data_IF_896281891864
#
_entry.id   IF_896281891864
#
_cell.length_a   1.000
_cell.length_b   1.000
_cell.length_c   1.000
_cell.angle_alpha   90.00
_cell.angle_beta   90.00
_cell.angle_gamma   90.00
#
_symmetry.space_group_name_H-M   'P 1'
#
loop_
_entity.id
_entity.type
_entity.pdbx_description
1 polymer ?
#
# COMPACT_ATOMS: atom_id res chain seq x y z
N UNK A 1 -10.42 -13.56 19.57
CA UNK A 1 -10.36 -14.71 18.33
C UNK A 1 -11.45 -14.42 18.24
N UNK A 2 -12.66 -15.07 19.42
CA UNK A 2 -14.10 -15.29 18.67
C UNK A 2 -14.47 -13.74 17.89
N UNK A 3 -14.47 -12.40 18.57
CA UNK A 3 -15.15 -11.31 18.26
C UNK A 3 -14.73 -11.37 16.54
N UNK A 4 -13.28 -11.54 16.24
CA UNK A 4 -13.03 -11.24 14.99
C UNK A 4 -13.39 -12.46 14.35
N UNK A 5 -13.49 -13.84 14.42
CA UNK A 5 -14.14 -14.42 13.60
C UNK A 5 -15.26 -14.57 13.36
N UNK A 6 -16.17 -13.89 14.39
CA UNK A 6 -17.78 -13.02 14.33
C UNK A 6 -17.98 -12.35 13.14
N UNK A 7 -17.09 -11.35 13.20
CA UNK A 7 -16.88 -10.09 12.40
C UNK A 7 -16.36 -10.31 10.97
N UNK A 8 -15.92 -11.47 10.93
CA UNK A 8 -15.17 -11.96 9.28
C UNK A 8 -16.82 -12.87 9.00
N UNK A 9 -17.31 -13.85 9.36
CA UNK A 9 -18.33 -14.24 8.73
C UNK A 9 -19.38 -13.31 8.86
N UNK A 10 -19.97 -12.41 9.32
CA UNK A 10 -20.98 -11.73 9.29
C UNK A 10 -20.14 -10.67 8.20
N UNK A 11 -19.15 -10.52 7.63
CA UNK A 11 -18.83 -9.64 6.75
C UNK A 11 -18.60 -10.39 5.56
N UNK A 12 -18.46 -11.57 5.16
CA UNK A 12 -18.61 -12.48 4.42
C UNK A 12 -19.83 -12.77 4.32
N UNK A 13 -20.51 -13.36 4.81
CA UNK A 13 -22.01 -13.86 4.18
C UNK A 13 -23.21 -12.25 3.81
N UNK A 14 -22.37 -10.72 3.94
CA UNK A 14 -22.97 -9.74 3.56
C UNK A 14 -22.19 -9.47 2.09
N UNK A 15 -21.12 -10.32 1.66
CA UNK A 15 -20.45 -10.49 0.36
C UNK A 15 -21.06 -11.36 -0.41
N UNK A 16 -21.24 -12.70 0.44
CA UNK A 16 -22.02 -13.79 -0.12
C UNK A 16 -23.49 -13.09 -0.78
N UNK A 17 -24.16 -12.97 0.02
CA UNK A 17 -25.78 -11.67 -0.61
C UNK A 17 -25.55 -10.75 -1.72
N UNK A 18 -24.77 -10.13 -1.74
CA UNK A 18 -24.00 -9.49 -2.68
C UNK A 18 -24.15 -10.04 -4.19
N UNK A 19 -23.21 -11.22 -3.74
CA UNK A 19 -23.07 -12.21 -5.28
C UNK A 19 -24.14 -12.85 -5.47
N UNK A 20 -25.02 -13.33 -4.74
CA UNK A 20 -26.13 -14.07 -5.02
C UNK A 20 -26.97 -13.90 -6.33
N UNK A 21 -27.29 -12.39 -6.58
CA UNK A 21 -27.57 -12.36 -7.92
C UNK A 21 -26.91 -13.06 -9.40
N UNK A 22 -25.77 -13.24 -9.03
CA UNK A 22 -25.13 -13.74 -10.29
C UNK A 22 -24.52 -15.17 -10.05
N UNK A 23 -24.69 -15.71 -8.67
CA UNK A 23 -23.86 -16.95 -8.25
C UNK A 23 -25.21 -17.79 -7.05
N UNK A 24 -26.40 -17.69 -7.49
CA UNK A 24 -27.47 -18.26 -6.49
C UNK A 24 -26.74 -19.19 -6.07
N UNK A 25 -26.68 -20.66 -6.65
CA UNK A 25 -26.41 -21.94 -5.90
C UNK A 25 -25.11 -22.13 -5.22
N UNK A 26 -24.17 -21.55 -5.42
CA UNK A 26 -22.54 -21.34 -4.65
C UNK A 26 -22.88 -20.72 -3.58
N UNK A 27 -23.31 -19.20 -3.80
CA UNK A 27 -23.26 -18.95 -2.82
C UNK A 27 -24.45 -19.24 -1.53
N UNK A 28 -25.99 -20.22 -2.02
CA UNK A 28 -26.43 -20.12 -1.09
C UNK A 28 -25.98 -21.64 -0.29
N UNK A 29 -24.90 -22.57 -1.21
CA UNK A 29 -24.44 -23.52 -0.41
C UNK A 29 -23.22 -22.95 0.41
N UNK A 30 -22.71 -21.90 0.45
CA UNK A 30 -21.54 -21.50 1.32
C UNK A 30 -22.35 -20.87 2.82
N UNK A 31 -23.63 -20.58 2.38
CA UNK A 31 -24.15 -18.93 3.31
C UNK A 31 -24.64 -20.73 4.18
N UNK A 32 -25.18 -21.59 3.75
CA UNK A 32 -26.20 -22.42 4.73
C UNK A 32 -24.79 -23.82 5.54
N UNK A 33 -23.58 -23.41 4.86
CA UNK A 33 -22.37 -23.82 5.63
C UNK A 33 -22.17 -23.08 7.02
N UNK A 34 -22.05 -22.09 6.33
CA UNK A 34 -21.23 -20.79 7.47
C UNK A 34 -22.42 -21.38 8.82
N UNK A 35 -23.64 -20.78 8.42
CA UNK A 35 -25.00 -20.58 8.96
C UNK A 35 -25.96 -21.67 8.92
N UNK A 36 -25.91 -22.93 9.57
CA UNK A 36 -26.78 -24.06 9.47
C UNK A 36 -28.46 -24.05 10.01
N UNK A 37 -29.07 -22.42 10.37
CA UNK A 37 -30.22 -22.36 10.66
C UNK A 37 -30.54 -20.92 9.82
N UNK A 38 -30.22 -20.42 8.91
CA UNK A 38 -30.37 -19.18 8.40
C UNK A 38 -31.77 -19.21 7.66
N UNK A 39 -32.39 -18.17 7.50
CA UNK A 39 -33.17 -17.95 6.06
C UNK A 39 -31.98 -18.13 4.81
N UNK A 40 -32.83 -18.39 3.48
CA UNK A 40 -31.81 -18.45 2.30
C UNK A 40 -31.39 -17.26 2.10
N UNK A 41 -30.67 -17.08 0.69
CA UNK A 41 -29.55 -15.64 0.66
C UNK A 41 -31.11 -14.88 -0.16
N UNK A 42 -31.77 -15.88 -1.20
CA UNK A 42 -33.00 -15.33 -2.08
C UNK A 42 -33.93 -15.02 -1.58
N UNK A 43 -34.42 -14.88 -0.48
CA UNK A 43 -35.61 -14.22 0.34
C UNK A 43 -34.62 -13.48 1.67
N UNK A 44 -33.65 -13.15 1.54
CA UNK A 44 -33.11 -12.19 2.45
C UNK A 44 -32.71 -11.07 2.19
N UNK A 45 -33.65 -9.54 2.69
CA UNK A 45 -33.89 -8.61 2.07
C UNK A 45 -32.35 -7.52 2.86
N UNK A 46 -31.46 -7.22 1.50
CA UNK A 46 -30.40 -6.66 1.72
C UNK A 46 -30.69 -5.21 2.36
N UNK A 47 -30.14 -5.36 3.69
CA UNK A 47 -30.07 -3.59 4.22
C UNK A 47 -28.42 -3.10 3.92
N UNK A 48 -28.62 -1.76 2.68
CA UNK A 48 -27.04 -1.46 2.84
C UNK A 48 -27.10 -0.59 3.84
N UNK A 49 -25.04 -0.51 4.56
CA UNK A 49 -24.89 -0.31 5.14
C UNK A 49 -24.22 1.66 4.59
N UNK A 50 -25.26 2.70 5.26
CA UNK A 50 -25.43 3.92 4.38
C UNK A 50 -24.42 4.67 5.67
N UNK A 51 -23.73 4.58 6.90
CA UNK A 51 -22.70 5.34 7.30
C UNK A 51 -21.19 4.47 6.93
N UNK A 52 -20.82 5.39 6.44
CA UNK A 52 -19.45 5.34 5.80
C UNK A 52 -18.81 6.19 6.64
N UNK A 53 -17.41 5.42 7.52
CA UNK A 53 -16.68 6.12 8.62
C UNK A 53 -15.49 6.75 7.77
N UNK A 54 -15.53 7.47 6.84
CA UNK A 54 -14.40 8.43 6.31
C UNK A 54 -13.07 7.94 6.91
N UNK A 55 -12.72 8.27 8.44
CA UNK A 55 -11.78 8.15 9.16
C UNK A 55 -11.30 6.91 8.43
N UNK A 56 -11.97 5.91 8.82
CA UNK A 56 -11.30 4.67 8.82
C UNK A 56 -10.95 4.06 7.06
N UNK A 57 -12.13 4.47 6.31
CA UNK A 57 -11.44 4.21 5.24
C UNK A 57 -9.85 5.04 4.68
N UNK A 58 -10.08 6.20 5.31
CA UNK A 58 -8.79 6.97 4.79
C UNK A 58 -7.40 6.32 5.95
N UNK A 59 -7.42 5.80 7.14
CA UNK A 59 -6.39 5.19 7.28
C UNK A 59 -6.60 3.61 6.58
N UNK A 60 -7.43 2.88 6.28
CA UNK A 60 -6.59 1.90 5.52
C UNK A 60 -6.61 2.19 4.06
N UNK A 61 -6.98 3.15 3.29
CA UNK A 61 -6.04 3.62 2.12
C UNK A 61 -4.27 4.12 2.84
N UNK A 62 -4.17 5.13 3.81
CA UNK A 62 -2.67 5.09 4.01
C UNK A 62 -1.77 3.60 4.62
N UNK A 63 -2.90 3.02 4.97
CA UNK A 63 -1.95 1.62 5.66
C UNK A 63 -1.94 1.19 3.60
N UNK A 64 -2.42 1.21 2.78
CA UNK A 64 -2.22 0.06 1.71
C UNK A 64 -1.24 0.68 1.01
N UNK A 65 -1.24 2.14 1.05
CA UNK A 65 -0.28 2.64 0.24
C UNK A 65 1.32 2.33 0.86
N UNK A 66 1.17 2.55 2.29
CA UNK A 66 2.54 2.51 3.18
C UNK A 66 3.06 0.91 3.05
N UNK A 67 2.48 0.01 3.38
CA UNK A 67 2.75 -1.08 2.86
C UNK A 67 3.10 -1.39 1.36
N UNK A 68 2.72 -1.20 0.00
CA UNK A 68 3.03 -1.12 -0.93
C UNK A 68 4.27 -0.33 -0.85
N UNK A 69 4.88 0.59 -0.91
CA UNK A 69 5.48 1.09 -0.85
C UNK A 69 6.89 0.40 -0.39
N UNK A 70 6.52 0.40 1.20
CA UNK A 70 7.38 -0.22 1.91
C UNK A 70 8.15 -1.67 1.00
N UNK A 71 7.35 -2.44 0.67
CA UNK A 71 7.59 -3.75 0.11
C UNK A 71 8.46 -3.68 -1.04
N UNK A 72 8.08 -2.30 -1.74
CA UNK A 72 8.52 -2.76 -3.19
C UNK A 72 10.07 -2.34 -3.01
N UNK A 73 10.21 -1.16 -1.92
CA UNK A 73 11.60 -1.03 -1.28
C UNK A 73 12.03 -2.06 -0.81
N UNK A 74 11.86 -3.24 -0.10
CA UNK A 74 12.02 -4.30 0.22
C UNK A 74 12.85 -5.08 -0.65
N UNK A 75 12.04 -5.74 -1.68
CA UNK A 75 11.93 -6.05 -2.89
C UNK A 75 13.34 -5.67 -3.98
N UNK A 76 13.36 -3.81 -4.24
CA UNK A 76 14.56 -3.23 -4.66
C UNK A 76 15.59 -3.57 -3.70
N UNK A 77 16.06 -3.63 -2.56
CA UNK A 77 17.19 -3.54 -1.74
C UNK A 77 17.46 -5.09 -1.16
N UNK A 78 16.35 -5.95 -1.92
CA UNK A 78 16.87 -7.55 -1.60
C UNK A 78 16.53 -7.89 -0.34
N UNK A 79 15.68 -7.27 0.35
CA UNK A 79 15.08 -7.73 2.02
C UNK A 79 14.19 -8.75 2.11
N UNK A 80 14.41 -9.96 2.41
CA UNK A 80 13.36 -10.93 2.32
C UNK A 80 12.29 -10.51 3.23
N UNK A 81 10.91 -11.02 2.91
CA UNK A 81 10.37 -10.72 3.40
C UNK A 81 9.97 -11.26 5.30
N UNK A 82 10.99 -12.13 5.25
CA UNK A 82 10.92 -12.74 6.69
C UNK A 82 12.09 -12.33 7.38
N UNK A 83 12.90 -11.56 7.02
CA UNK A 83 13.54 -10.48 7.74
C UNK A 83 13.01 -9.51 8.08
N UNK A 84 13.31 -9.46 9.72
CA UNK A 84 12.84 -8.38 10.25
C UNK A 84 13.23 -7.33 10.15
N UNK A 85 12.84 -5.90 10.13
CA UNK A 85 13.54 -4.51 9.97
C UNK A 85 13.11 -3.46 11.28
N UNK A 86 13.67 -2.65 11.19
CA UNK A 86 12.89 -1.27 12.25
C UNK A 86 12.85 -0.57 11.46
N UNK A 87 11.84 -0.05 11.78
CA UNK A 87 10.70 1.57 10.95
C UNK A 87 11.04 2.55 11.88
N UNK A 88 11.22 3.76 11.16
CA UNK A 88 11.59 4.87 11.46
C UNK A 88 11.04 5.88 10.77
N UNK A 89 9.36 6.40 11.22
CA UNK A 89 8.66 7.16 10.44
C UNK A 89 9.00 8.68 10.78
N UNK A 90 9.59 9.60 9.86
CA UNK A 90 9.23 10.80 9.79
C UNK A 90 8.06 11.48 9.17
N UNK A 91 7.33 11.81 9.79
CA UNK A 91 5.97 12.71 9.65
C UNK A 91 5.53 14.05 10.41
N UNK A 92 5.00 14.66 10.09
CA UNK A 92 4.37 16.18 10.39
C UNK A 92 3.23 15.97 12.09
N UNK A 93 2.76 14.27 11.12
CA UNK A 93 1.26 14.39 12.26
C UNK A 93 1.67 12.89 12.20
N UNK A 94 1.82 12.19 13.60
CA UNK A 94 1.81 10.87 14.02
C UNK A 94 0.88 9.76 14.19
N UNK A 95 -0.70 10.31 14.44
CA UNK A 95 -1.79 10.32 15.06
C UNK A 95 -2.47 9.39 13.92
N UNK A 96 -2.38 9.62 12.67
CA UNK A 96 -2.82 8.65 11.37
C UNK A 96 -2.17 6.84 11.37
N UNK A 97 -0.65 7.55 11.74
CA UNK A 97 0.17 6.16 11.48
C UNK A 97 0.36 5.39 12.89
N UNK A 98 -0.18 5.93 13.89
CA UNK A 98 -0.35 5.19 15.20
C UNK A 98 -1.81 4.26 15.54
N UNK A 99 -2.44 4.97 14.77
CA UNK A 99 -4.17 4.19 14.34
C UNK A 99 -3.48 2.63 13.94
N UNK A 100 -3.14 2.76 13.03
CA UNK A 100 -2.43 1.62 11.91
C UNK A 100 -0.98 0.34 12.51
N UNK A 101 -0.63 1.26 13.27
CA UNK A 101 0.67 0.53 13.56
C UNK A 101 1.28 -0.68 14.00
N UNK A 102 -0.08 -1.40 14.89
CA UNK A 102 0.20 -2.35 15.30
C UNK A 102 -0.22 -3.59 13.75
N UNK A 103 -1.12 -3.22 12.95
CA UNK A 103 -1.39 -3.75 11.48
C UNK A 103 0.46 -3.42 10.77
N UNK A 104 0.39 -2.47 10.50
CA UNK A 104 1.38 -2.23 9.68
C UNK A 104 2.62 -2.70 10.29
N UNK A 105 2.94 -3.09 11.22
CA UNK A 105 4.05 -3.55 11.98
C UNK A 105 4.17 -5.39 11.66
N UNK A 106 3.03 -5.81 11.99
CA UNK A 106 2.78 -7.23 11.73
C UNK A 106 2.95 -7.63 9.51
N UNK A 107 2.35 -6.66 9.21
CA UNK A 107 2.74 -7.11 7.76
C UNK A 107 3.59 -6.45 7.33
N UNK A 108 4.72 -5.60 7.29
CA UNK A 108 5.84 -5.66 7.02
C UNK A 108 6.96 -6.25 7.92
N UNK A 109 6.49 -7.26 8.26
CA UNK A 109 7.45 -7.61 9.51
C UNK A 109 8.58 -6.82 10.13
N UNK A 110 8.09 -5.70 11.07
CA UNK A 110 8.80 -4.57 11.72
C UNK A 110 9.07 -5.01 13.27
N UNK A 111 10.19 -5.18 13.87
CA UNK A 111 10.32 -5.57 15.12
C UNK A 111 10.21 -4.54 15.97
N UNK A 112 10.27 -3.03 15.07
CA UNK A 112 10.06 -1.97 16.00
C UNK A 112 9.68 -0.70 15.17
N UNK A 113 8.36 0.41 15.77
CA UNK A 113 8.26 1.41 14.84
C UNK A 113 7.96 2.77 15.74
N UNK A 114 9.54 3.38 15.16
CA UNK A 114 9.65 4.65 15.87
C UNK A 114 9.59 5.84 14.76
N UNK A 115 8.93 7.20 15.87
CA UNK A 115 9.30 8.51 15.04
C UNK A 115 10.41 9.12 15.14
N UNK A 116 10.62 10.19 14.27
CA UNK A 116 11.49 10.43 14.10
C UNK A 116 11.52 11.98 14.02
N UNK A 117 12.43 12.57 13.92
CA UNK A 117 12.86 14.46 12.79
C UNK A 117 13.76 14.33 12.75
N UNK A 118 14.57 13.58 12.86
CA UNK A 118 16.00 13.56 11.80
C UNK A 118 16.20 12.38 11.29
N UNK A 119 17.13 12.65 10.51
CA UNK A 119 17.44 11.27 9.27
C UNK A 119 18.38 10.11 10.45
N UNK A 120 17.84 8.92 9.62
CA UNK A 120 18.63 7.77 10.13
C UNK A 120 19.46 7.31 9.65
N UNK A 121 20.74 7.34 10.34
CA UNK A 121 21.89 6.55 9.75
C UNK A 121 21.70 5.24 8.87
N UNK A 122 22.67 5.04 8.21
CA UNK A 122 22.61 3.12 7.62
C UNK A 122 21.03 2.52 7.52
N UNK A 123 20.42 3.62 6.68
CA UNK A 123 18.95 3.24 6.67
C UNK A 123 18.83 3.15 4.90
N UNK A 124 17.54 2.61 4.58
CA UNK A 124 16.98 2.25 3.22
C UNK A 124 15.82 3.76 3.61
N UNK A 125 16.38 5.27 2.76
CA UNK A 125 15.01 6.01 2.56
C UNK A 125 14.14 5.78 1.77
N UNK A 126 13.08 5.74 1.86
CA UNK A 126 11.85 6.06 1.33
C UNK A 126 11.06 7.10 1.61
N UNK A 127 10.21 7.76 0.05
CA UNK A 127 9.27 8.91 0.17
C UNK A 127 8.03 8.47 -0.06
N UNK A 128 7.01 8.55 0.91
CA UNK A 128 5.71 8.61 0.53
C UNK A 128 4.95 10.25 0.30
N UNK A 129 4.62 10.72 -0.26
CA UNK A 129 4.37 11.88 -0.14
C UNK A 129 5.15 13.24 0.63
N UNK A 130 4.62 13.79 1.69
CA UNK A 130 5.23 14.61 2.90
C UNK A 130 5.85 13.75 3.98
N UNK A 131 5.82 12.37 4.22
CA UNK A 131 6.63 11.64 5.14
C UNK A 131 7.65 10.81 4.13
N UNK A 132 8.67 10.48 5.33
CA UNK A 132 9.55 9.45 4.97
C UNK A 132 9.79 8.78 6.17
N UNK A 133 10.13 7.30 5.42
CA UNK A 133 10.26 6.11 5.75
C UNK A 133 11.57 6.10 5.75
N UNK A 134 12.26 5.47 7.09
CA UNK A 134 13.55 4.55 7.22
C UNK A 134 13.93 3.42 7.83
N UNK A 135 13.78 2.47 6.50
CA UNK A 135 14.04 0.88 7.02
C UNK A 135 15.80 1.08 7.27
N UNK A 136 16.21 0.23 8.84
CA UNK A 136 16.65 -0.47 9.13
C UNK A 136 16.87 -1.48 9.31
N UNK A 137 17.46 -2.37 8.42
CA UNK A 137 17.79 -3.89 7.96
C UNK A 137 18.86 -4.12 8.94
N UNK A 138 18.70 -5.68 9.88
CA UNK A 138 20.33 -6.16 10.29
C UNK A 138 21.20 -6.80 9.66
N UNK A 139 20.80 -7.11 7.81
CA UNK A 139 21.58 -7.51 7.05
C UNK A 139 22.48 -6.04 6.73
N UNK A 140 23.42 -6.35 6.61
CA UNK A 140 25.12 -5.40 6.04
C UNK A 140 23.80 -5.45 4.15
N UNK A 141 23.77 -3.78 4.48
CA UNK A 141 22.81 -3.79 2.81
C UNK A 141 24.19 -3.26 1.73
N UNK A 142 24.30 -3.62 0.90
CA UNK A 142 25.27 -3.50 0.10
C UNK A 142 25.26 -2.45 -0.31
N UNK A 143 25.76 -1.37 0.18
CA UNK A 143 25.81 0.49 0.06
C UNK A 143 26.44 0.83 -1.26
N UNK A 144 27.29 -0.43 -1.67
CA UNK A 144 28.39 -0.04 -2.62
C UNK A 144 27.58 -0.22 -4.15
N UNK A 145 26.86 -1.35 -4.11
CA UNK A 145 26.17 -1.68 -5.30
C UNK A 145 24.63 -0.84 -5.55
N UNK A 146 24.09 -0.47 -4.34
CA UNK A 146 22.98 0.31 -4.36
C UNK A 146 23.26 1.86 -4.86
N UNK A 147 24.45 2.05 -4.50
CA UNK A 147 25.13 3.51 -4.98
C UNK A 147 25.45 3.63 -6.66
N UNK A 148 25.77 2.46 -6.90
CA UNK A 148 26.28 2.36 -7.98
C UNK A 148 24.96 2.33 -9.59
N UNK A 149 23.96 1.80 -8.67
CA UNK A 149 22.19 1.50 -9.76
C UNK A 149 21.77 2.88 -9.29
N UNK A 150 21.83 3.56 -8.30
CA UNK A 150 21.12 4.59 -7.95
C UNK A 150 21.92 5.58 -9.21
N UNK A 151 23.51 5.86 -9.20
CA UNK A 151 24.20 6.85 -10.59
C UNK A 151 23.63 6.24 -11.45
N UNK A 152 23.52 5.05 -11.93
CA UNK A 152 22.84 4.71 -12.95
C UNK A 152 21.80 5.16 -13.86
N UNK A 153 20.67 5.63 -12.80
CA UNK A 153 19.43 5.26 -12.62
C UNK A 153 19.17 7.03 -12.79
N UNK A 154 19.95 7.78 -12.12
CA UNK A 154 20.49 9.38 -11.75
C UNK A 154 20.81 9.73 -13.45
N UNK A 155 21.84 8.98 -13.80
CA UNK A 155 22.34 9.14 -15.36
C UNK A 155 21.37 9.31 -16.58
N UNK A 156 20.89 8.04 -16.39
CA UNK A 156 19.66 7.87 -17.51
C UNK A 156 18.49 9.18 -17.45
N UNK A 157 17.81 9.20 -15.92
CA UNK A 157 16.81 10.18 -16.09
C UNK A 157 17.62 11.75 -16.33
N UNK A 158 18.98 12.10 -15.79
CA UNK A 158 18.88 13.31 -16.98
C UNK A 158 19.39 13.10 -18.14
N UNK A 159 20.19 11.95 -18.98
CA UNK A 159 20.31 11.98 -20.41
C UNK A 159 18.42 12.34 -21.00
N UNK A 160 17.49 11.52 -20.28
CA UNK A 160 16.13 11.49 -20.79
C UNK A 160 15.45 12.95 -20.55
N UNK A 161 15.62 13.78 -19.41
CA UNK A 161 15.49 15.35 -19.49
C UNK A 161 15.92 15.85 -20.56
N UNK A 162 17.32 15.48 -20.71
CA UNK A 162 18.18 16.44 -21.63
C UNK A 162 17.62 16.01 -23.11
N UNK A 163 16.43 14.53 -23.36
CA UNK A 163 16.02 14.82 -24.47
C UNK A 163 14.62 15.03 -25.05
N UNK A 164 14.05 15.02 -23.95
CA UNK A 164 12.79 16.08 -23.84
C UNK A 164 12.96 17.12 -24.33
N UNK A 165 14.19 18.18 -23.07
CA UNK A 165 14.20 19.54 -23.38
C UNK A 165 14.92 19.72 -24.87
N UNK A 166 15.50 18.81 -25.35
CA UNK A 166 15.55 19.11 -26.94
C UNK A 166 14.67 19.22 -27.84
N UNK A 167 13.66 18.25 -27.21
CA UNK A 167 12.66 17.86 -28.42
C UNK A 167 11.93 19.33 -28.39
N UNK A 168 11.50 19.99 -26.91
CA UNK A 168 11.19 21.34 -26.48
C UNK A 168 11.48 22.34 -26.98
N UNK A 169 12.75 22.61 -27.48
CA UNK A 169 13.41 23.28 -28.46
C UNK A 169 13.50 23.39 -29.51
N UNK A 170 12.62 22.43 -30.33
CA UNK A 170 12.76 22.18 -31.76
C UNK A 170 11.23 22.79 -31.71
N UNK A 171 11.08 24.03 -32.78
CA UNK A 171 9.79 24.68 -33.23
C UNK A 171 9.06 23.77 -33.77
N UNK A 172 9.87 22.91 -34.68
CA UNK A 172 8.88 21.76 -35.84
C UNK A 172 8.53 20.68 -35.01
N UNK A 173 8.97 20.48 -33.97
CA UNK A 173 8.23 19.31 -33.23
C UNK A 173 7.15 19.63 -32.04
N UNK A 174 7.04 20.94 -31.56
CA UNK A 174 6.40 21.85 -30.74
C UNK A 174 4.82 21.70 -32.00
N UNK A 175 4.94 22.51 -33.10
CA UNK A 175 4.16 22.78 -33.95
C UNK A 175 3.36 21.12 -34.42
N UNK A 176 4.09 20.12 -34.11
CA UNK A 176 3.46 19.24 -34.98
C UNK A 176 2.99 18.24 -34.02
N UNK A 177 3.20 18.51 -32.45
CA UNK A 177 2.71 17.40 -31.72
C UNK A 177 1.86 17.70 -30.85
N UNK A 178 0.93 16.72 -30.60
CA UNK A 178 -0.28 16.95 -29.76
C UNK A 178 -0.47 17.52 -28.31
N UNK A 179 -1.49 17.99 -28.07
CA UNK A 179 -1.52 19.12 -26.67
C UNK A 179 -1.00 17.87 -25.78
N UNK A 180 -1.76 16.52 -26.04
CA UNK A 180 -1.68 15.95 -24.48
C UNK A 180 -0.29 15.93 -24.54
N UNK A 181 0.68 15.64 -25.65
CA UNK A 181 2.74 15.27 -25.53
C UNK A 181 3.43 16.82 -24.73
N UNK A 182 2.38 17.61 -24.94
CA UNK A 182 3.08 18.98 -24.98
C UNK A 182 2.89 19.35 -22.99
N UNK A 183 1.63 18.70 -22.85
CA UNK A 183 0.91 18.83 -21.30
C UNK A 183 2.18 17.67 -20.56
#
# INVERSE_FOLDING_TARGET
YRGVYEKTVEFYDTLLQLLHPFMPFITEEIHHTLKTQSEDLCVKLYTPNVQVNKEVLNAGALLQNVISTLRDARNKNQIKPKDAIELHIQTANNAPYQSIQNILAKQINASSIAYTSSTVAASIVVALEKDKFYIVANQAIDTASLKENLLKDLAHQQGFLQSVDKKLLNEKFVQNAKPEVLA
#
